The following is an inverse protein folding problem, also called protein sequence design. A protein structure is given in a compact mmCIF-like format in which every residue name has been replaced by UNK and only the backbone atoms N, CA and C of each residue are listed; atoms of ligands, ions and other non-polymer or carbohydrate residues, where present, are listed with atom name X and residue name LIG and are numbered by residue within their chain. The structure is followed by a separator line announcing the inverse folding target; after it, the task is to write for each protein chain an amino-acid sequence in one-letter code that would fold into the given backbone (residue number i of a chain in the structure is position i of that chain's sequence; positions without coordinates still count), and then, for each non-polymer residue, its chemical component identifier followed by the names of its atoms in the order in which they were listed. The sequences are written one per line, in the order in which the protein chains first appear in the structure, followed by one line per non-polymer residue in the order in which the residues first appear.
data_IF_121268570331
#
_entry.id   IF_121268570331
#
_cell.length_a   1.000
_cell.length_b   1.000
_cell.length_c   1.000
_cell.angle_alpha   90.00
_cell.angle_beta   90.00
_cell.angle_gamma   90.00
#
_symmetry.space_group_name_H-M   'P 1'
#
loop_
_entity.id
_entity.type
_entity.pdbx_description
1 polymer ?
#
# COMPACT_ATOMS: atom_id res chain seq x y z
N UNK A 1 0.71 19.16 -15.08
CA UNK A 1 -0.50 18.96 -16.15
C UNK A 1 -1.52 18.59 -15.24
N UNK A 2 -2.85 18.95 -15.63
CA UNK A 2 -4.02 18.55 -15.55
C UNK A 2 -5.08 17.80 -16.26
N UNK A 3 -5.72 16.87 -16.72
CA UNK A 3 -6.51 15.99 -17.45
C UNK A 3 -8.11 15.98 -16.58
N UNK A 4 -8.79 16.34 -17.56
CA UNK A 4 -10.24 16.26 -16.61
C UNK A 4 -10.89 15.65 -18.53
N UNK A 5 -10.41 15.52 -19.07
CA UNK A 5 -11.16 14.65 -20.35
C UNK A 5 -10.17 13.78 -20.50
N UNK A 6 -10.55 12.38 -20.89
CA UNK A 6 -9.83 11.19 -21.93
C UNK A 6 -9.46 11.61 -23.04
N UNK A 7 -9.92 12.75 -23.62
CA UNK A 7 -8.97 13.18 -25.53
C UNK A 7 -7.99 14.65 -24.67
N UNK A 8 -7.65 14.50 -23.19
CA UNK A 8 -7.03 15.22 -23.08
C UNK A 8 -5.02 14.63 -22.89
N UNK A 9 -4.52 15.40 -24.05
CA UNK A 9 -2.75 14.99 -24.66
C UNK A 9 -1.67 15.40 -23.71
N UNK A 10 -1.45 14.88 -22.48
CA UNK A 10 -0.10 15.41 -22.18
C UNK A 10 1.49 15.00 -22.75
N UNK A 11 2.18 15.71 -23.11
CA UNK A 11 3.45 15.77 -23.57
C UNK A 11 4.44 16.05 -22.73
N UNK A 12 4.92 15.21 -21.91
CA UNK A 12 6.41 15.06 -21.27
C UNK A 12 7.54 14.05 -21.57
N UNK A 13 8.87 14.15 -21.98
CA UNK A 13 9.41 13.44 -22.86
C UNK A 13 10.62 12.77 -21.89
N UNK A 14 11.21 11.54 -21.33
CA UNK A 14 12.55 11.23 -20.62
C UNK A 14 13.47 12.23 -21.08
N UNK A 15 14.32 12.82 -20.21
CA UNK A 15 15.29 13.53 -20.27
C UNK A 15 15.10 15.02 -20.43
N UNK A 16 13.79 15.25 -19.80
CA UNK A 16 13.53 17.11 -19.33
C UNK A 16 14.04 17.66 -18.54
N UNK A 17 15.63 17.22 -17.99
CA UNK A 17 16.33 17.65 -16.80
C UNK A 17 16.46 19.07 -16.59
N UNK A 18 15.19 19.42 -15.85
CA UNK A 18 15.41 20.04 -14.68
C UNK A 18 14.20 20.28 -13.47
N UNK A 19 14.99 19.20 -12.62
CA UNK A 19 14.70 19.06 -11.64
C UNK A 19 13.64 19.24 -10.78
N UNK A 20 12.27 19.41 -10.80
CA UNK A 20 11.25 18.41 -10.44
C UNK A 20 10.67 17.14 -11.33
N UNK A 21 9.98 16.20 -10.27
CA UNK A 21 9.23 14.84 -10.36
C UNK A 21 8.15 15.96 -11.37
N UNK A 22 7.71 15.38 -12.50
CA UNK A 22 6.18 16.72 -13.15
C UNK A 22 5.41 15.51 -12.64
N UNK A 23 4.14 16.17 -12.79
CA UNK A 23 2.88 15.81 -12.19
C UNK A 23 1.76 15.64 -12.90
N UNK A 24 1.12 14.90 -13.20
CA UNK A 24 -0.03 14.91 -13.29
C UNK A 24 -1.10 14.55 -12.49
N UNK A 25 -2.00 15.35 -12.66
CA UNK A 25 -3.75 15.38 -11.93
C UNK A 25 -4.75 15.13 -13.05
N UNK A 26 -4.94 14.01 -12.45
CA UNK A 26 -6.44 13.38 -13.60
C UNK A 26 -7.72 13.62 -12.75
N UNK A 27 -8.65 13.98 -13.46
CA UNK A 27 -9.98 13.37 -12.84
C UNK A 27 -10.81 12.41 -13.92
N UNK A 28 -9.91 11.96 -14.83
CA UNK A 28 -10.99 10.27 -15.32
C UNK A 28 -9.15 9.47 -14.94
N UNK A 29 -10.01 8.04 -15.08
CA UNK A 29 -9.03 7.20 -15.72
C UNK A 29 -7.79 7.43 -16.37
N UNK A 30 -6.44 7.38 -16.20
CA UNK A 30 -5.16 8.15 -16.72
C UNK A 30 -3.96 6.94 -16.65
N UNK A 31 -2.90 6.87 -18.05
CA UNK A 31 -2.16 6.50 -17.70
C UNK A 31 -0.97 7.25 -18.24
N UNK A 32 -0.33 6.75 -17.93
CA UNK A 32 1.16 7.46 -18.28
C UNK A 32 2.26 7.34 -19.04
N UNK A 33 2.08 5.33 -18.76
CA UNK A 33 2.66 4.68 -19.75
C UNK A 33 2.29 4.93 -20.98
N UNK A 34 2.23 6.19 -21.53
CA UNK A 34 2.03 6.32 -23.03
C UNK A 34 3.69 6.98 -23.63
N UNK A 35 3.97 6.85 -25.17
CA UNK A 35 4.78 7.51 -25.77
C UNK A 35 5.20 8.76 -25.49
N UNK A 36 4.29 9.63 -25.11
CA UNK A 36 4.63 11.24 -24.65
C UNK A 36 4.51 11.54 -23.10
N UNK A 37 4.96 10.55 -22.30
CA UNK A 37 4.20 10.80 -21.13
C UNK A 37 5.47 9.91 -20.07
N UNK A 38 6.82 9.37 -20.81
CA UNK A 38 7.75 8.75 -20.25
C UNK A 38 8.96 9.82 -18.93
N UNK A 39 8.67 10.61 -19.10
CA UNK A 39 8.81 12.15 -18.20
C UNK A 39 8.18 12.64 -16.88
N UNK A 40 6.38 11.40 -16.95
CA UNK A 40 5.73 12.08 -15.90
C UNK A 40 6.03 10.88 -14.98
N UNK A 41 6.30 11.21 -13.46
CA UNK A 41 6.93 10.70 -12.56
C UNK A 41 5.47 10.36 -11.09
N UNK A 42 4.95 11.80 -11.25
CA UNK A 42 3.60 11.29 -10.34
C UNK A 42 2.43 11.88 -10.97
N UNK A 43 1.52 10.91 -10.72
CA UNK A 43 -0.32 10.49 -11.13
C UNK A 43 -0.93 10.58 -9.98
N UNK A 44 -1.23 11.62 -10.03
CA UNK A 44 -2.85 11.68 -8.56
C UNK A 44 -4.04 11.93 -9.10
N UNK A 45 -4.88 11.11 -8.78
CA UNK A 45 -6.20 10.88 -9.13
C UNK A 45 -7.37 11.76 -8.18
N UNK A 46 -8.31 12.82 -8.27
CA UNK A 46 -8.39 13.62 -8.60
C UNK A 46 -10.32 13.54 -8.71
N UNK A 47 -10.49 13.12 -9.51
CA UNK A 47 -12.27 12.67 -9.02
C UNK A 47 -12.67 12.15 -8.29
N UNK A 48 -14.38 11.84 -7.90
CA UNK A 48 -14.51 11.35 -7.07
C UNK A 48 -15.25 10.23 -7.20
N UNK A 49 -14.84 9.32 -8.66
CA UNK A 49 -15.42 7.95 -9.17
C UNK A 49 -14.46 7.13 -8.82
N UNK A 50 -14.65 5.99 -8.88
CA UNK A 50 -13.66 4.77 -8.99
C UNK A 50 -13.24 4.92 -9.93
N UNK A 51 -11.89 5.23 -10.49
CA UNK A 51 -10.85 5.63 -11.30
C UNK A 51 -9.69 5.00 -11.34
N UNK A 52 -8.90 4.89 -12.39
CA UNK A 52 -7.32 4.05 -12.47
C UNK A 52 -6.33 4.89 -12.77
N UNK A 53 -5.56 4.60 -12.49
CA UNK A 53 -4.54 5.31 -12.44
C UNK A 53 -3.02 4.20 -13.33
N UNK A 54 -2.41 4.14 -13.78
CA UNK A 54 -1.18 3.42 -14.49
C UNK A 54 -0.22 4.37 -14.90
N UNK A 55 1.20 3.91 -14.22
CA UNK A 55 2.59 4.57 -14.27
C UNK A 55 3.31 3.88 -15.44
N UNK A 56 4.54 4.10 -15.81
CA UNK A 56 5.13 3.78 -16.81
C UNK A 56 6.27 3.17 -16.43
N UNK A 57 7.56 3.03 -16.76
CA UNK A 57 8.99 2.35 -16.69
C UNK A 57 9.86 2.94 -15.77
N UNK A 58 9.49 3.77 -15.37
CA UNK A 58 10.62 4.87 -14.34
C UNK A 58 9.69 5.02 -12.67
N UNK A 59 10.44 5.40 -12.09
CA UNK A 59 9.84 5.45 -10.56
C UNK A 59 8.70 6.47 -10.46
N UNK A 60 7.92 6.01 -10.34
CA UNK A 60 6.43 6.17 -10.30
C UNK A 60 5.66 6.94 -8.77
N UNK A 61 5.44 7.64 -8.51
CA UNK A 61 3.96 8.33 -7.55
C UNK A 61 2.77 7.92 -7.66
N UNK A 62 2.12 7.05 -7.18
CA UNK A 62 0.77 6.79 -7.86
C UNK A 62 -0.10 7.29 -6.61
N UNK A 63 -1.26 8.22 -6.61
CA UNK A 63 -1.58 8.67 -5.70
C UNK A 63 -3.54 8.79 -5.89
N UNK A 64 -4.06 7.36 -5.30
CA UNK A 64 -5.73 7.78 -5.51
C UNK A 64 -6.35 8.70 -5.23
N UNK A 65 -7.97 8.16 -5.00
CA UNK A 65 -8.70 9.20 -4.49
C UNK A 65 -9.69 8.99 -3.25
N UNK A 66 -10.87 8.70 -3.63
CA UNK A 66 -11.92 8.59 -2.70
C UNK A 66 -12.51 7.58 -3.03
N UNK A 67 -12.60 7.02 -4.04
CA UNK A 67 -13.46 5.85 -4.12
C UNK A 67 -12.27 4.83 -4.78
N UNK A 68 -13.06 3.52 -5.14
CA UNK A 68 -12.12 2.71 -5.39
C UNK A 68 -11.55 2.35 -6.52
N UNK A 69 -10.04 2.62 -6.08
CA UNK A 69 -9.32 2.78 -7.58
C UNK A 69 -8.71 1.61 -7.84
N UNK A 70 -8.20 1.52 -9.00
CA UNK A 70 -6.69 -0.01 -9.17
C UNK A 70 -5.88 1.14 -9.74
N UNK A 71 -4.05 1.05 -8.58
CA UNK A 71 -3.11 1.72 -8.89
C UNK A 71 -2.45 0.44 -9.83
N UNK A 72 -1.57 0.80 -11.15
CA UNK A 72 -0.33 0.26 -11.50
C UNK A 72 1.00 0.67 -11.60
N UNK A 73 1.88 0.37 -10.82
CA UNK A 73 2.93 1.16 -11.23
C UNK A 73 3.80 0.99 -12.65
N UNK A 74 3.86 -0.18 -13.20
CA UNK A 74 4.62 -0.73 -14.41
C UNK A 74 6.23 -1.00 -13.80
N UNK A 75 7.08 -0.24 -14.35
CA UNK A 75 8.17 -0.73 -13.72
C UNK A 75 8.94 0.39 -13.22
N UNK A 76 10.16 0.42 -12.61
CA UNK A 76 11.09 0.97 -11.72
C UNK A 76 10.78 0.88 -9.95
N UNK A 77 10.72 1.87 -9.03
CA UNK A 77 10.73 1.64 -7.60
C UNK A 77 9.34 2.31 -7.80
N UNK A 78 7.95 1.99 -7.48
CA UNK A 78 6.63 2.75 -7.01
C UNK A 78 6.50 2.95 -5.86
N UNK A 79 5.78 4.06 -5.39
CA UNK A 79 5.17 4.48 -4.48
C UNK A 79 3.78 4.81 -5.02
N UNK A 80 3.03 3.95 -4.02
CA UNK A 80 0.93 3.68 -4.11
C UNK A 80 1.11 4.68 -2.73
N UNK A 81 -0.21 4.91 -3.18
CA UNK A 81 -1.56 5.21 -2.32
C UNK A 81 -2.59 4.88 -2.81
N UNK A 82 -3.25 4.41 -2.08
CA UNK A 82 -5.41 4.09 -2.71
C UNK A 82 -5.53 5.59 -2.28
N UNK A 83 -5.67 6.25 -1.04
CA UNK A 83 -6.22 7.01 -0.61
C UNK A 83 -7.35 6.72 0.39
N UNK A 84 -8.53 6.64 0.07
CA UNK A 84 -9.67 6.56 0.65
C UNK A 84 -10.83 5.49 -0.35
N UNK A 85 -10.99 4.32 0.31
CA UNK A 85 -12.37 3.52 -0.50
C UNK A 85 -11.40 2.01 -0.22
N UNK A 86 -11.59 1.27 -1.38
CA UNK A 86 -10.91 -0.19 -1.52
C UNK A 86 -10.34 -0.28 -2.47
N UNK A 87 -9.19 -0.07 -2.97
CA UNK A 87 -7.95 0.35 -3.59
C UNK A 87 -6.96 -1.16 -4.24
N UNK A 88 -7.39 -1.44 -5.28
CA UNK A 88 -6.33 -2.29 -5.76
C UNK A 88 -4.86 -1.87 -6.11
N UNK A 89 -3.92 -2.27 -5.34
CA UNK A 89 -2.63 -2.15 -5.87
C UNK A 89 -1.84 -3.10 -6.35
N UNK A 90 -1.14 -3.24 -7.51
CA UNK A 90 -0.52 -4.57 -8.32
C UNK A 90 0.69 -3.60 -8.90
N UNK A 91 1.92 -4.55 -7.98
CA UNK A 91 3.00 -4.40 -8.58
C UNK A 91 3.12 -5.24 -10.33
N UNK A 92 4.08 -4.55 -10.88
CA UNK A 92 4.06 -5.71 -12.67
C UNK A 92 5.31 -5.76 -12.81
N UNK A 93 6.33 -5.58 -11.30
CA UNK A 93 7.85 -6.00 -11.99
C UNK A 93 8.54 -6.86 -10.95
N UNK A 94 8.91 -8.15 -10.94
CA UNK A 94 9.31 -8.64 -9.91
C UNK A 94 10.98 -8.39 -9.37
N UNK A 95 10.78 -7.09 -10.05
CA UNK A 95 12.52 -6.48 -9.84
C UNK A 95 11.92 -4.97 -8.81
N UNK A 96 11.40 -4.58 -8.35
CA UNK A 96 10.90 -3.45 -8.64
C UNK A 96 11.04 -3.49 -6.96
N UNK A 97 11.24 -2.03 -6.02
CA UNK A 97 11.38 -2.16 -4.82
C UNK A 97 10.51 -1.12 -4.54
N UNK A 98 9.04 -1.97 -4.06
CA UNK A 98 8.30 -0.67 -4.22
C UNK A 98 7.69 -0.56 -3.00
N UNK A 99 6.71 0.85 -2.28
CA UNK A 99 6.39 1.75 -1.29
C UNK A 99 5.03 1.67 -1.33
N UNK A 100 4.37 0.93 -0.32
CA UNK A 100 2.93 1.18 -0.31
C UNK A 100 2.84 1.97 0.68
N UNK A 101 1.90 2.96 0.62
CA UNK A 101 1.42 3.80 1.73
C UNK A 101 0.27 3.61 2.33
N UNK A 102 -0.42 2.92 3.63
CA UNK A 102 -1.16 2.95 4.18
C UNK A 102 -1.63 2.90 5.42
N UNK A 103 -2.87 3.34 5.73
CA UNK A 103 -3.31 3.43 7.46
C UNK A 103 -4.53 3.84 7.65
N UNK A 104 -4.81 3.98 9.25
CA UNK A 104 -5.82 4.35 9.90
C UNK A 104 -7.10 5.54 8.59
N UNK A 105 -8.49 4.92 8.55
CA UNK A 105 -8.96 5.58 7.82
C UNK A 105 -8.64 5.60 6.30
N UNK A 106 -8.11 5.18 5.44
CA UNK A 106 -7.58 4.66 3.91
C UNK A 106 -8.55 3.35 3.60
N UNK A 107 -9.36 2.94 4.21
CA UNK A 107 -10.28 1.71 4.31
C UNK A 107 -9.28 0.29 3.80
N UNK A 108 -10.20 -0.73 2.96
CA UNK A 108 -9.82 -1.76 2.70
C UNK A 108 -9.03 -2.40 1.56
N UNK A 109 -7.84 -1.78 1.88
CA UNK A 109 -6.98 -2.19 0.02
C UNK A 109 -6.55 -3.65 0.62
N UNK A 110 -6.27 -3.86 -1.30
CA UNK A 110 -5.67 -5.05 -1.63
C UNK A 110 -4.19 -5.17 -2.29
N UNK A 111 -3.33 -5.73 -2.18
CA UNK A 111 -1.77 -5.80 -2.98
C UNK A 111 -1.87 -7.14 -3.96
N UNK A 112 -1.62 -6.87 -5.29
CA UNK A 112 -0.74 -7.83 -5.98
C UNK A 112 0.62 -7.55 -6.05
N UNK A 113 1.71 -8.24 -5.42
CA UNK A 113 2.94 -8.05 -5.13
C UNK A 113 3.43 -8.83 -6.46
N UNK A 114 4.79 -8.42 -7.27
CA UNK A 114 5.78 -9.31 -7.69
C UNK A 114 6.97 -9.61 -7.65
N UNK A 115 7.47 -9.26 -6.62
CA UNK A 115 8.58 -9.69 -5.76
C UNK A 115 9.36 -8.45 -6.12
N UNK A 116 10.65 -8.40 -5.07
CA UNK A 116 11.85 -7.16 -5.00
C UNK A 116 11.72 -6.99 -3.50
N UNK A 117 12.12 -6.14 -3.07
CA UNK A 117 12.32 -5.72 -1.98
C UNK A 117 11.47 -4.72 -1.62
N UNK A 118 10.70 -4.73 -1.04
CA UNK A 118 9.15 -3.88 -0.73
C UNK A 118 8.67 -3.28 0.55
N UNK A 119 8.26 -2.04 0.81
CA UNK A 119 7.74 -1.92 2.13
C UNK A 119 6.55 -1.45 1.91
N UNK A 120 5.64 -1.50 2.97
CA UNK A 120 4.50 -1.26 3.45
C UNK A 120 4.77 -0.11 5.01
N UNK A 121 4.55 1.02 4.43
CA UNK A 121 4.68 1.91 5.26
C UNK A 121 3.21 2.23 5.80
N UNK A 122 2.78 2.50 7.19
CA UNK A 122 1.83 2.89 7.62
C UNK A 122 1.67 4.24 7.96
N UNK A 123 1.10 4.68 7.94
CA UNK A 123 0.99 6.39 8.46
C UNK A 123 0.78 5.99 9.87
N UNK A 124 1.08 7.66 10.05
CA UNK A 124 1.03 8.24 11.36
C UNK A 124 -0.39 7.62 12.05
N UNK A 125 -0.44 7.94 13.82
CA UNK A 125 -1.40 7.25 14.42
C UNK A 125 -2.13 5.78 13.93
N UNK A 126 -1.09 4.63 13.75
CA UNK A 126 -1.33 3.55 14.30
C UNK A 126 0.07 3.00 14.50
N UNK A 127 0.27 2.60 15.99
CA UNK A 127 1.67 1.58 16.83
C UNK A 127 1.12 0.11 16.29
N UNK A 128 2.60 -0.34 16.74
CA UNK A 128 2.24 -1.90 16.44
C UNK A 128 1.49 -2.55 17.06
N UNK A 129 0.93 -2.41 18.43
CA UNK A 129 -0.18 -2.97 19.48
C UNK A 129 -1.30 -2.79 18.70
N UNK A 130 -1.61 -1.89 17.54
CA UNK A 130 -3.03 -1.90 16.65
C UNK A 130 -2.99 -2.24 15.67
N UNK A 131 -2.09 -3.11 15.32
CA UNK A 131 -2.17 -3.41 14.15
C UNK A 131 -2.79 -5.17 14.29
N UNK A 132 -3.37 -5.66 13.51
CA UNK A 132 -3.90 -6.99 13.67
C UNK A 132 -3.60 -7.84 12.40
N UNK A 133 -2.70 -8.95 12.76
CA UNK A 133 -1.80 -9.54 11.47
C UNK A 133 -2.82 -11.27 11.44
N UNK A 134 -3.48 -11.51 10.32
CA UNK A 134 -4.10 -12.73 10.19
C UNK A 134 -3.41 -13.42 8.67
N UNK A 135 -3.77 -14.41 9.16
CA UNK A 135 -3.46 -15.73 7.50
C UNK A 135 -4.89 -16.10 7.37
N UNK A 136 -5.43 -15.41 5.96
CA UNK A 136 -6.92 -15.47 5.67
C UNK A 136 -6.92 -16.64 3.90
N UNK A 137 -7.05 -17.43 3.98
CA UNK A 137 -6.79 -18.54 2.71
C UNK A 137 -5.58 -18.49 2.24
N UNK A 138 -5.35 -17.72 1.45
CA UNK A 138 -4.11 -17.44 0.66
C UNK A 138 -2.92 -16.49 1.39
N UNK A 139 -4.13 -15.84 1.88
CA UNK A 139 -3.51 -14.17 1.95
C UNK A 139 -2.69 -14.02 3.88
N UNK A 140 -2.07 -12.74 3.45
CA UNK A 140 -1.59 -11.96 5.03
C UNK A 140 -2.74 -10.74 4.90
N UNK A 141 -3.82 -10.67 5.85
CA UNK A 141 -4.68 -9.13 6.20
C UNK A 141 -3.53 -8.67 7.68
N UNK A 142 -3.27 -7.62 7.45
CA UNK A 142 -3.22 -6.35 8.33
C UNK A 142 -4.52 -5.66 8.42
N UNK A 143 -5.31 -5.60 9.89
CA UNK A 143 -6.15 -4.89 9.92
C UNK A 143 -5.80 -3.98 11.05
N UNK A 144 -6.36 -2.21 11.01
CA UNK A 144 -6.32 -1.36 12.08
C UNK A 144 -7.54 -1.83 13.49
N UNK A 145 -7.03 -2.38 14.48
CA UNK A 145 -7.76 -2.89 15.30
C UNK A 145 -8.77 -1.72 15.76
N UNK A 146 -10.52 -1.99 16.00
CA UNK A 146 -11.32 -0.89 15.99
C UNK A 146 -11.77 -0.29 14.77
N UNK A 147 -11.35 -0.37 13.49
CA UNK A 147 -11.67 0.29 12.48
C UNK A 147 -12.07 -0.67 11.47
N UNK A 148 -12.41 -0.45 10.48
CA UNK A 148 -12.82 -1.24 9.28
C UNK A 148 -11.54 -1.36 7.95
N UNK A 149 -10.29 -0.36 8.70
CA UNK A 149 -9.59 -0.40 7.70
C UNK A 149 -8.07 -1.78 7.52
N UNK A 150 -8.19 -2.43 6.53
CA UNK A 150 -7.46 -3.23 6.43
C UNK A 150 -6.42 -3.18 4.87
N UNK A 151 -5.39 -3.78 5.28
CA UNK A 151 -4.52 -3.81 4.05
C UNK A 151 -3.88 -5.34 3.47
N UNK A 152 -4.57 -6.28 2.84
CA UNK A 152 -4.39 -7.69 2.35
C UNK A 152 -3.42 -7.45 0.99
N UNK A 153 -2.64 -8.16 1.47
CA UNK A 153 -1.35 -8.80 0.53
C UNK A 153 -1.72 -10.01 0.43
N UNK A 154 -2.06 -10.05 -1.32
CA UNK A 154 -2.90 -11.36 -1.85
C UNK A 154 -1.39 -12.33 -2.09
N UNK A 155 -2.12 -13.56 -1.59
CA UNK A 155 -0.57 -14.74 -1.90
C UNK A 155 0.19 -14.94 -1.29
N UNK A 156 0.21 -14.34 -0.01
CA UNK A 156 1.77 -14.10 0.32
C UNK A 156 2.05 -15.28 0.83
N UNK A 157 1.33 -16.26 1.30
CA UNK A 157 1.65 -17.79 1.61
C UNK A 157 1.57 -18.76 0.48
N UNK A 158 1.63 -18.48 -0.65
CA UNK A 158 1.65 -19.36 -1.81
C UNK A 158 3.49 -19.16 -2.32
N UNK A 159 4.35 -17.87 -2.38
CA UNK A 159 4.99 -17.77 -2.50
C UNK A 159 6.10 -16.64 -2.63
N UNK A 160 7.39 -16.84 -2.48
CA UNK A 160 8.27 -15.23 -1.78
C UNK A 160 8.06 -14.30 -2.44
N UNK A 161 7.82 -14.08 -3.53
CA UNK A 161 7.40 -13.28 -4.65
C UNK A 161 6.11 -12.54 -3.96
N UNK A 162 5.64 -12.97 -3.48
CA UNK A 162 3.86 -12.36 -3.12
C UNK A 162 3.91 -11.66 -1.56
N UNK A 163 5.51 -12.07 -1.02
CA UNK A 163 5.92 -10.96 0.22
C UNK A 163 5.60 -10.10 0.04
N UNK A 164 5.73 -8.82 1.10
CA UNK A 164 6.20 -7.39 0.98
C UNK A 164 7.42 -7.33 2.25
N UNK A 165 8.72 -7.48 2.02
CA UNK A 165 10.02 -7.69 2.45
C UNK A 165 10.06 -7.13 4.09
N UNK A 166 8.94 -5.96 4.20
CA UNK A 166 8.99 -4.88 5.46
C UNK A 166 7.48 -4.03 5.60
N UNK A 167 7.20 -4.47 7.18
CA UNK A 167 6.24 -3.26 7.22
C UNK A 167 6.60 -2.32 7.99
N UNK A 168 6.70 -0.92 7.72
CA UNK A 168 7.43 0.12 8.43
C UNK A 168 6.33 1.28 9.14
N UNK A 169 6.28 1.77 10.76
CA UNK A 169 5.79 2.37 11.39
C UNK A 169 6.36 3.99 11.60
N UNK A 170 5.07 4.56 12.03
CA UNK A 170 5.97 5.88 11.66
C UNK A 170 7.20 6.33 12.65
N UNK A 171 7.13 6.01 13.44
CA UNK A 171 7.69 5.99 14.92
C UNK A 171 9.18 5.44 14.68
N UNK A 172 9.58 4.44 13.61
CA UNK A 172 10.81 4.22 12.64
C UNK A 172 10.53 2.46 13.03
N UNK A 173 9.87 1.93 13.28
CA UNK A 173 9.82 -0.03 14.30
C UNK A 173 9.51 -0.38 12.43
N UNK A 174 10.40 -1.81 12.59
CA UNK A 174 9.77 -2.12 11.26
C UNK A 174 9.32 -3.83 11.73
N UNK A 175 8.42 -4.42 10.79
CA UNK A 175 8.11 -5.71 11.11
C UNK A 175 8.69 -6.36 9.44
N UNK A 176 10.05 -7.62 9.82
CA UNK A 176 10.48 -8.14 8.59
C UNK A 176 9.55 -9.30 8.05
N UNK A 177 9.45 -9.52 6.79
CA UNK A 177 8.66 -10.99 6.59
C UNK A 177 8.89 -12.13 7.69
N UNK A 178 9.86 -12.39 7.31
CA UNK A 178 10.30 -13.38 8.54
C UNK A 178 9.91 -13.75 9.69
N UNK A 179 9.44 -12.22 10.76
CA UNK A 179 9.12 -12.26 11.67
C UNK A 179 7.36 -11.84 11.82
N UNK A 180 7.00 -11.85 10.38
CA UNK A 180 5.27 -12.24 10.45
C UNK A 180 4.86 -12.83 11.28
N UNK A 181 4.71 -14.11 10.94
CA UNK A 181 4.46 -15.36 10.79
C UNK A 181 4.16 -15.64 12.98
N UNK A 182 5.32 -15.26 13.31
CA UNK A 182 4.74 -15.44 15.00
C UNK A 182 4.26 -14.16 15.38
N UNK A 183 3.56 -13.37 15.02
CA UNK A 183 2.72 -12.26 15.42
C UNK A 183 1.03 -12.70 14.45
N UNK A 184 1.12 -13.48 13.72
CA UNK A 184 -0.08 -14.19 13.40
C UNK A 184 -0.27 -15.39 13.96
N UNK A 185 0.57 -16.45 14.63
CA UNK A 185 0.35 -17.29 15.40
C UNK A 185 0.15 -16.91 16.95
N UNK A 186 0.18 -15.90 17.48
CA UNK A 186 -0.14 -15.65 18.80
C UNK A 186 -1.20 -14.90 18.79
N UNK A 187 -1.54 -14.23 17.55
CA UNK A 187 -2.88 -13.20 17.37
C UNK A 187 -3.90 -14.32 17.16
N UNK A 188 -3.89 -15.57 16.20
CA UNK A 188 -4.64 -16.99 15.96
C UNK A 188 -5.69 -17.50 17.14
N UNK A 189 -5.09 -17.21 18.19
CA UNK A 189 -5.79 -17.56 19.63
C UNK A 189 -6.89 -16.76 20.15
N UNK A 190 -6.90 -15.46 19.53
CA UNK A 190 -7.98 -14.48 19.87
C UNK A 190 -8.54 -14.20 19.00
N UNK A 191 -9.78 -13.52 19.42
CA UNK A 191 -10.90 -12.98 18.61
C UNK A 191 -10.58 -11.14 18.30
N UNK A 192 -10.20 -10.80 17.22
CA UNK A 192 -10.13 -9.64 16.96
C UNK A 192 -10.76 -8.79 17.81
N UNK A 193 -10.33 -7.28 18.01
CA UNK A 193 -10.58 -6.28 18.49
C UNK A 193 -12.13 -6.01 17.85
N UNK A 194 -13.40 -5.88 18.91
CA UNK A 194 -14.45 -5.15 18.30
C UNK A 194 -14.44 -3.74 17.48
N UNK A 195 -15.09 -2.99 16.27
CA UNK A 195 -15.00 -1.85 16.09
C UNK A 195 -15.40 -0.50 17.49
N UNK A 196 -14.67 0.32 17.44
CA UNK A 196 -14.20 1.11 18.27
C UNK A 196 -13.24 0.68 19.32
N UNK A 197 -13.28 -0.44 19.56
CA UNK A 197 -11.63 -0.68 20.41
C UNK A 197 -10.60 -0.60 19.81
N UNK A 198 -9.30 0.96 20.46
CA UNK A 198 -8.40 1.13 19.32
C UNK A 198 -6.99 1.12 20.08
N UNK A 199 -7.35 -0.37 21.26
CA UNK A 199 -6.48 -0.66 21.99
C UNK A 199 -6.78 -2.24 22.50
N UNK A 200 -5.46 -2.89 22.23
CA UNK A 200 -5.53 -4.33 23.12
C UNK A 200 -6.41 -4.70 24.31
N UNK A 201 -7.40 -5.47 24.28
CA UNK A 201 -7.70 -6.14 25.26
C UNK A 201 -6.93 -6.04 26.47
N UNK A 202 -7.30 -5.65 27.71
CA UNK A 202 -6.51 -5.80 29.04
C UNK A 202 -5.94 -7.43 28.95
N UNK A 203 -6.82 -8.23 28.85
CA UNK A 203 -6.80 -10.00 28.80
C UNK A 203 -5.37 -10.45 27.94
N UNK A 204 -5.07 -9.55 26.37
CA UNK A 204 -5.13 -9.87 25.86
C UNK A 204 -3.18 -9.83 25.53
N UNK A 205 -2.89 -8.44 26.17
CA UNK A 205 -1.79 -8.10 26.60
C UNK A 205 -0.58 -8.21 26.99
N UNK A 206 -0.99 -9.34 27.84
CA UNK A 206 -0.22 -10.26 29.15
C UNK A 206 0.66 -11.34 28.03
N UNK A 207 0.02 -11.69 26.72
CA UNK A 207 0.19 -12.64 25.82
C UNK A 207 0.82 -11.78 24.83
N UNK A 208 0.17 -10.91 23.99
CA UNK A 208 0.77 -10.80 22.47
C UNK A 208 1.69 -9.15 22.90
N UNK A 209 1.56 -8.44 24.02
CA UNK A 209 2.67 -7.09 24.12
C UNK A 209 4.27 -7.90 24.19
N UNK A 210 4.28 -8.85 24.55
CA UNK A 210 5.74 -9.60 24.23
C UNK A 210 5.99 -10.11 23.00
N UNK A 211 5.23 -11.03 22.57
CA UNK A 211 5.64 -10.91 21.08
C UNK A 211 5.24 -9.53 19.94
N UNK A 212 4.54 -8.79 20.12
CA UNK A 212 5.09 -7.29 19.40
C UNK A 212 6.29 -7.05 19.75
N UNK A 213 6.55 -6.21 21.34
CA UNK A 213 7.91 -6.02 21.41
C UNK A 213 9.57 -6.77 20.42
N UNK A 214 9.00 -8.08 20.54
CA UNK A 214 10.08 -8.88 19.96
C UNK A 214 10.16 -8.95 18.12
N UNK A 215 9.15 -8.66 18.18
CA UNK A 215 8.68 -8.36 16.36
C UNK A 215 9.08 -7.58 15.49
N UNK A 216 8.47 -6.16 16.21
CA UNK A 216 8.53 -4.82 15.75
C UNK A 216 10.51 -4.41 16.27
N UNK A 217 11.09 -4.00 15.66
CA UNK A 217 12.46 -3.79 15.74
C UNK A 217 12.58 -2.28 14.71
#
# INVERSE_FOLDING_TARGET
YIVNSIDDLVYEFAGAANGTADEVKSSVSYSVDQRFTQGVENLTLTGAGSINGTGNASSNVLTGNSGANTLAGGGGNDTYRGGLGADALVAASGTSNDTYIWGRGEGADTLSDAGGTDQLSVLVGVTADQLWLRHVGNNLELSVIGTTDKFTINNWYTAVANQVESVKLSDGKALIASKVENLVNAMAGFTPPAAGQTTLPANYQTSLNPVIAANWA
#
